data_IF_384251606095
#
_entry.id   IF_384251606095
#
_cell.length_a   1.000
_cell.length_b   1.000
_cell.length_c   1.000
_cell.angle_alpha   90.00
_cell.angle_beta   90.00
_cell.angle_gamma   90.00
#
_symmetry.space_group_name_H-M   'P 1'
#
loop_
_entity.id
_entity.type
_entity.pdbx_description
1 polymer ?
#
# COMPACT_ATOMS: atom_id res chain seq x y z
N UNK A 1 14.48 -5.38 -9.51
CA UNK A 1 13.36 -4.20 -9.39
C UNK A 1 14.11 -2.82 -9.37
N UNK A 2 14.49 -2.78 -7.53
CA UNK A 2 15.18 -1.24 -7.67
C UNK A 2 16.68 -1.20 -8.04
N UNK A 3 17.40 -2.27 -7.96
CA UNK A 3 18.73 -2.35 -8.64
C UNK A 3 18.69 -1.91 -10.00
N UNK A 4 17.79 -3.01 -10.57
CA UNK A 4 17.41 -2.10 -12.30
C UNK A 4 16.82 -1.12 -12.50
N UNK A 5 16.48 -0.48 -11.94
CA UNK A 5 15.73 1.17 -12.11
C UNK A 5 16.84 2.37 -11.67
N UNK A 6 17.44 1.68 -11.08
CA UNK A 6 19.17 2.24 -10.52
C UNK A 6 20.33 2.46 -11.76
N UNK A 7 19.53 1.16 -12.50
CA UNK A 7 20.90 1.03 -13.04
C UNK A 7 20.30 1.40 -14.60
N UNK A 8 19.34 1.03 -14.85
CA UNK A 8 18.56 2.04 -15.95
C UNK A 8 18.61 3.15 -15.86
N UNK A 9 18.26 4.15 -14.89
CA UNK A 9 18.75 5.16 -15.17
C UNK A 9 19.89 6.38 -15.23
N UNK A 10 21.16 5.13 -14.31
CA UNK A 10 22.46 5.30 -14.47
C UNK A 10 22.84 5.45 -16.35
N UNK A 11 22.72 3.98 -16.49
CA UNK A 11 22.81 3.94 -18.33
C UNK A 11 22.17 5.06 -19.12
N UNK A 12 20.67 5.15 -18.78
CA UNK A 12 19.87 6.55 -19.34
C UNK A 12 20.42 7.76 -19.62
N UNK A 13 21.67 7.59 -18.24
CA UNK A 13 22.49 9.37 -18.64
C UNK A 13 23.57 9.00 -19.20
N UNK A 14 24.55 7.93 -18.58
CA UNK A 14 25.84 7.86 -19.34
C UNK A 14 26.07 7.64 -20.50
N UNK A 15 25.18 6.77 -21.22
CA UNK A 15 25.47 6.18 -22.34
C UNK A 15 25.25 7.69 -23.52
N UNK A 16 24.29 8.67 -23.35
CA UNK A 16 23.74 9.41 -24.14
C UNK A 16 24.97 10.51 -23.97
N UNK A 17 25.90 10.86 -23.10
CA UNK A 17 26.84 11.40 -22.69
C UNK A 17 27.99 11.00 -23.76
N UNK A 18 28.53 9.47 -23.38
CA UNK A 18 29.89 8.81 -24.13
C UNK A 18 29.24 8.94 -25.55
N UNK A 19 28.26 8.77 -25.66
CA UNK A 19 28.13 8.26 -27.34
C UNK A 19 27.73 9.80 -28.41
N UNK A 20 27.45 10.80 -27.71
CA UNK A 20 27.85 12.22 -28.42
C UNK A 20 27.76 12.38 -29.56
N UNK A 21 29.32 11.98 -29.53
CA UNK A 21 30.27 12.69 -31.23
C UNK A 21 29.86 11.32 -32.34
N UNK A 22 29.50 10.03 -31.78
CA UNK A 22 29.15 8.68 -32.82
C UNK A 22 27.85 8.98 -33.22
N UNK A 23 26.88 9.03 -32.63
CA UNK A 23 25.11 8.80 -32.97
C UNK A 23 24.77 10.07 -33.73
N UNK A 24 25.23 11.12 -33.51
CA UNK A 24 24.42 12.63 -33.92
C UNK A 24 23.29 12.55 -33.26
N UNK A 25 22.36 13.41 -34.01
CA UNK A 25 20.87 13.57 -33.92
C UNK A 25 19.88 12.46 -34.20
N UNK A 26 20.59 11.26 -33.94
CA UNK A 26 19.55 10.16 -34.57
C UNK A 26 18.26 9.95 -33.38
N UNK A 27 17.39 8.94 -34.17
CA UNK A 27 15.79 8.36 -33.78
C UNK A 27 16.53 7.70 -32.20
N UNK A 28 17.91 7.20 -32.11
CA UNK A 28 18.26 6.71 -30.68
C UNK A 28 18.54 7.78 -29.41
N UNK A 29 18.32 8.74 -29.75
CA UNK A 29 18.42 10.01 -28.92
C UNK A 29 17.12 9.98 -27.55
N UNK A 30 15.58 10.11 -28.83
CA UNK A 30 14.55 9.72 -28.11
C UNK A 30 14.22 8.72 -27.46
N UNK A 31 15.05 7.97 -27.98
CA UNK A 31 14.80 6.37 -26.84
C UNK A 31 15.26 6.39 -26.10
N UNK A 32 16.76 6.50 -25.23
CA UNK A 32 17.48 6.89 -24.28
C UNK A 32 16.58 7.94 -23.39
N UNK A 33 16.46 9.22 -23.99
CA UNK A 33 15.43 10.15 -22.91
C UNK A 33 14.01 9.27 -22.52
N UNK A 34 13.30 8.49 -23.14
CA UNK A 34 12.29 7.63 -22.56
C UNK A 34 12.34 6.79 -21.57
N UNK A 35 13.76 6.07 -22.15
CA UNK A 35 14.01 4.67 -21.19
C UNK A 35 14.52 6.00 -19.44
N UNK A 36 15.39 6.64 -19.28
CA UNK A 36 15.46 7.34 -18.70
C UNK A 36 13.86 7.62 -17.90
N UNK A 37 13.33 8.74 -18.43
CA UNK A 37 11.75 9.14 -17.99
C UNK A 37 10.98 7.69 -17.23
N UNK A 38 11.19 6.71 -18.10
CA UNK A 38 10.15 5.43 -17.53
C UNK A 38 10.88 5.16 -16.56
N UNK A 39 12.31 5.31 -16.10
CA UNK A 39 13.39 4.56 -14.88
C UNK A 39 13.31 5.75 -13.72
N UNK A 40 13.33 7.14 -14.52
CA UNK A 40 13.17 8.04 -13.28
C UNK A 40 11.55 7.42 -12.20
N UNK A 41 10.47 7.21 -13.26
CA UNK A 41 8.84 7.35 -12.74
C UNK A 41 9.07 6.13 -11.76
N UNK A 42 9.66 5.05 -12.46
CA UNK A 42 9.58 3.70 -11.53
C UNK A 42 10.39 3.66 -10.40
N UNK A 43 10.85 4.86 -9.32
CA UNK A 43 11.55 4.79 -8.00
C UNK A 43 10.80 5.41 -7.77
N UNK A 44 9.38 6.14 -7.96
CA UNK A 44 8.58 6.93 -7.13
C UNK A 44 7.79 4.99 -6.40
N UNK A 45 7.98 4.07 -6.55
CA UNK A 45 6.89 3.00 -6.37
C UNK A 45 7.29 2.33 -5.13
N UNK A 46 8.24 3.09 -4.08
CA UNK A 46 8.78 2.51 -2.90
C UNK A 46 7.42 2.14 -2.24
N UNK A 47 7.48 1.39 -1.16
CA UNK A 47 6.40 1.27 -0.07
C UNK A 47 7.03 -0.16 0.97
N UNK A 48 7.70 0.38 1.97
CA UNK A 48 7.93 0.03 3.31
C UNK A 48 6.54 -0.58 3.99
N UNK A 49 6.41 -1.95 4.63
CA UNK A 49 4.91 -2.30 4.94
C UNK A 49 5.51 -2.79 6.34
N UNK A 50 5.24 -2.22 7.52
CA UNK A 50 6.01 -2.46 8.83
C UNK A 50 5.18 -3.67 9.34
N UNK A 51 5.61 -4.46 10.34
CA UNK A 51 5.38 -5.28 11.17
C UNK A 51 3.68 -5.10 11.86
N UNK A 52 2.65 -6.39 11.67
CA UNK A 52 1.25 -5.76 11.71
C UNK A 52 0.56 -4.62 11.10
N UNK A 53 1.19 -4.80 10.03
CA UNK A 53 0.25 -3.81 9.08
C UNK A 53 0.06 -4.19 7.34
N UNK A 54 -0.46 -4.00 6.80
CA UNK A 54 -1.02 -4.67 5.41
C UNK A 54 -1.58 -3.43 4.62
N UNK A 55 -0.77 -3.53 3.44
CA UNK A 55 -1.64 -2.73 2.12
C UNK A 55 -2.40 -3.57 1.49
N UNK A 56 -3.55 -2.70 0.91
CA UNK A 56 -4.42 -3.29 -0.20
C UNK A 56 -3.98 -2.28 -1.71
N UNK A 57 -3.75 -3.29 -2.27
CA UNK A 57 -3.21 -2.56 -3.60
C UNK A 57 -4.49 -2.88 -4.49
N UNK A 58 -4.43 -1.39 -5.09
CA UNK A 58 -5.66 -1.30 -6.44
C UNK A 58 -4.95 -0.64 -7.27
N UNK A 59 -5.10 -0.85 -9.00
CA UNK A 59 -4.85 -0.16 -10.15
C UNK A 59 -6.33 0.28 -10.83
N UNK A 60 -6.33 1.63 -10.86
CA UNK A 60 -7.31 1.85 -11.60
C UNK A 60 -8.95 1.36 -11.03
N UNK A 61 -8.33 1.38 -9.94
CA UNK A 61 -10.01 0.87 -9.21
C UNK A 61 -10.34 -0.70 -9.75
N UNK A 62 -9.55 -1.22 -10.05
CA UNK A 62 -9.20 -2.67 -10.12
C UNK A 62 -8.73 -3.30 -8.72
N UNK A 63 -8.99 -4.04 -8.06
CA UNK A 63 -8.06 -5.06 -6.96
C UNK A 63 -7.21 -5.60 -7.55
N UNK A 64 -5.44 -5.88 -7.04
CA UNK A 64 -4.57 -6.50 -7.67
C UNK A 64 -4.60 -7.73 -6.54
N UNK A 65 -4.75 -7.30 -5.36
CA UNK A 65 -4.10 -7.89 -4.24
C UNK A 65 -4.19 -7.45 -2.88
N UNK A 66 -3.23 -7.75 -2.36
CA UNK A 66 -2.65 -7.23 -0.63
C UNK A 66 -1.43 -7.79 -0.37
N UNK A 67 -0.42 -7.27 0.52
CA UNK A 67 0.22 -7.29 0.98
C UNK A 67 0.92 -7.05 2.04
N UNK A 68 0.64 -8.43 2.79
CA UNK A 68 0.50 -8.80 4.31
C UNK A 68 2.04 -9.11 4.61
N UNK A 69 3.24 -9.08 3.97
CA UNK A 69 4.13 -9.80 4.52
C UNK A 69 5.40 -8.58 4.59
N UNK A 70 5.84 -8.23 5.97
CA UNK A 70 6.75 -7.10 6.20
C UNK A 70 8.12 -7.16 5.15
N UNK A 71 8.23 -5.63 5.20
CA UNK A 71 9.34 -5.53 4.35
C UNK A 71 9.73 -4.67 3.29
N UNK A 72 10.70 -4.18 2.32
CA UNK A 72 10.54 -3.17 1.25
C UNK A 72 10.10 -4.20 -0.25
N UNK A 73 9.11 -3.25 -0.55
CA UNK A 73 8.36 -3.95 -1.60
C UNK A 73 8.73 -2.35 -3.04
N UNK A 74 9.09 -2.41 -4.42
CA UNK A 74 8.60 -2.02 -4.93
C UNK A 74 7.66 -2.03 -5.92
N UNK A 75 6.54 -1.83 -5.44
CA UNK A 75 5.09 -1.26 -7.23
C UNK A 75 4.92 -0.60 -7.83
N UNK A 76 4.51 -1.25 -8.77
CA UNK A 76 4.13 0.72 -10.11
C UNK A 76 3.51 1.41 -9.19
N UNK A 77 4.87 2.85 -9.45
CA UNK A 77 3.95 3.88 -8.38
C UNK A 77 2.63 4.50 -9.26
N UNK A 78 1.58 3.74 -10.32
CA UNK A 78 0.12 4.34 -10.71
C UNK A 78 -0.60 3.05 -9.87
N UNK A 79 -0.27 2.44 -8.81
CA UNK A 79 -1.13 1.75 -7.69
C UNK A 79 -1.34 2.16 -6.46
N UNK A 80 -2.93 2.31 -6.05
CA UNK A 80 -3.31 3.22 -5.39
C UNK A 80 -2.91 2.16 -4.17
N UNK A 81 -2.53 2.56 -2.61
CA UNK A 81 -1.92 1.46 -1.73
C UNK A 81 -2.76 2.21 -0.78
N UNK A 82 -3.79 1.06 -0.04
CA UNK A 82 -4.20 1.85 1.54
C UNK A 82 -4.05 1.11 2.47
N UNK A 83 -3.88 1.63 3.08
CA UNK A 83 -3.22 0.62 4.51
C UNK A 83 -4.04 0.02 5.52
N UNK A 84 -3.83 -1.02 6.18
CA UNK A 84 -4.53 -1.74 6.65
C UNK A 84 -4.02 -1.79 8.03
N UNK A 85 -3.98 -1.86 9.09
CA UNK A 85 -3.83 -2.15 10.33
C UNK A 85 -4.12 -3.65 10.70
N UNK A 86 -2.93 -5.09 11.09
CA UNK A 86 -3.73 -5.90 11.70
C UNK A 86 -3.38 -6.29 13.18
N UNK A 87 -3.06 -4.55 13.89
CA UNK A 87 -3.28 -5.10 15.20
C UNK A 87 -4.21 -5.25 16.06
N UNK A 88 -3.80 -6.19 17.50
CA UNK A 88 -5.31 -6.24 17.62
C UNK A 88 -5.73 -4.84 18.94
N UNK A 89 -7.26 -4.56 18.39
CA UNK A 89 -8.03 -3.64 19.00
C UNK A 89 -8.46 -3.78 19.95
N UNK A 90 -8.97 -2.97 21.16
CA UNK A 90 -10.21 -3.31 22.15
C UNK A 90 -11.29 -2.20 21.39
N UNK A 91 -12.25 -2.91 21.62
CA UNK A 91 -13.49 -1.73 21.72
C UNK A 91 -14.44 -2.54 23.14
N UNK A 92 -14.22 -1.46 24.10
CA UNK A 92 -15.24 -0.88 25.11
C UNK A 92 -16.53 -0.42 24.80
N UNK A 93 -17.60 -1.03 25.31
CA UNK A 93 -19.18 -0.43 25.13
C UNK A 93 -19.43 0.41 26.21
N UNK A 94 -19.89 1.56 26.51
CA UNK A 94 -20.38 2.40 27.39
C UNK A 94 -21.73 1.33 27.79
N UNK A 95 -21.36 0.91 29.00
CA UNK A 95 -22.08 0.12 30.41
C UNK A 95 -23.49 0.89 29.98
N UNK A 96 -24.69 -0.48 29.67
CA UNK A 96 -26.23 0.06 29.52
C UNK A 96 -26.74 -0.66 30.34
N UNK A 97 -27.67 0.18 31.12
CA UNK A 97 -28.73 -0.24 32.00
C UNK A 97 -30.03 -1.15 31.11
N UNK A 98 -29.96 -2.19 32.04
CA UNK A 98 -31.12 -3.16 31.66
C UNK A 98 -31.38 -4.18 32.89
N UNK A 99 -32.97 -4.35 32.24
CA UNK A 99 -33.68 -4.97 33.54
C UNK A 99 -33.65 -6.73 33.20
N UNK A 100 -32.71 -7.25 34.98
CA UNK A 100 -32.92 -8.64 34.74
C UNK A 100 -34.24 -9.27 34.90
N UNK A 101 -34.43 -10.58 34.80
CA UNK A 101 -35.72 -11.27 34.64
C UNK A 101 -36.51 -10.85 35.81
N UNK A 102 -35.90 -10.75 36.91
CA UNK A 102 -36.58 -10.77 38.04
C UNK A 102 -36.90 -9.13 38.42
N UNK A 103 -36.44 -8.27 37.44
CA UNK A 103 -37.05 -6.62 37.21
C UNK A 103 -35.80 -5.66 38.05
N UNK A 104 -34.87 -6.67 38.48
CA UNK A 104 -33.62 -5.88 38.94
C UNK A 104 -33.22 -5.09 37.98
N UNK A 105 -32.52 -3.60 38.05
CA UNK A 105 -31.69 -2.66 37.11
C UNK A 105 -30.26 -3.44 37.57
N UNK A 106 -29.34 -3.91 35.83
CA UNK A 106 -28.33 -4.40 35.93
C UNK A 106 -28.02 -3.25 34.96
N UNK A 107 -26.51 -3.66 35.34
CA UNK A 107 -25.47 -2.48 34.00
C UNK A 107 -24.22 -3.46 33.47
N UNK A 108 -25.00 -3.51 32.17
CA UNK A 108 -24.19 -4.51 31.72
C UNK A 108 -23.09 -3.67 30.49
N UNK A 109 -21.64 -4.35 30.11
CA UNK A 109 -21.25 -3.37 29.10
C UNK A 109 -20.30 -4.86 28.42
N UNK A 110 -19.40 -4.47 27.43
CA UNK A 110 -19.03 -5.41 26.87
C UNK A 110 -17.49 -4.87 26.37
N UNK A 111 -16.28 -5.73 26.53
CA UNK A 111 -15.23 -5.57 25.99
C UNK A 111 -14.32 -6.28 24.90
N UNK A 112 -14.62 -6.14 23.54
CA UNK A 112 -14.36 -6.87 22.50
C UNK A 112 -13.10 -6.95 22.11
N UNK A 113 -12.05 -7.67 22.00
CA UNK A 113 -11.06 -7.24 21.22
C UNK A 113 -10.78 -8.45 19.91
N UNK A 114 -10.29 -7.48 18.88
CA UNK A 114 -10.42 -7.91 17.66
C UNK A 114 -9.07 -7.52 17.17
N UNK A 115 -9.15 -8.31 15.62
CA UNK A 115 -8.28 -7.95 14.60
C UNK A 115 -8.46 -7.83 13.25
N UNK A 116 -8.06 -7.40 12.29
CA UNK A 116 -8.37 -7.75 11.11
C UNK A 116 -8.05 -9.01 10.56
N UNK A 117 -9.00 -9.79 9.78
CA UNK A 117 -8.22 -11.07 9.05
C UNK A 117 -8.29 -10.88 8.15
N UNK A 118 -9.38 -10.60 7.42
CA UNK A 118 -9.74 -10.33 5.74
C UNK A 118 -9.44 -8.89 5.39
N UNK A 119 -8.31 -8.43 4.71
CA UNK A 119 -7.81 -6.94 4.45
C UNK A 119 -9.11 -6.75 3.06
N UNK A 120 -9.20 -7.26 2.38
CA UNK A 120 -10.23 -7.13 1.23
C UNK A 120 -11.43 -6.41 1.61
N UNK A 121 -11.93 -7.59 2.27
CA UNK A 121 -13.13 -7.42 3.03
C UNK A 121 -13.45 -6.18 4.10
N UNK A 122 -12.25 -5.79 4.84
CA UNK A 122 -12.48 -4.60 5.96
C UNK A 122 -12.23 -3.37 4.59
N UNK A 123 -11.54 -3.52 3.74
CA UNK A 123 -11.26 -2.14 2.53
C UNK A 123 -12.47 -1.63 1.75
N UNK A 124 -13.02 -2.93 1.57
CA UNK A 124 -14.07 -2.80 0.40
C UNK A 124 -15.48 -3.16 1.03
N UNK A 125 -15.90 -3.80 1.40
CA UNK A 125 -17.51 -4.94 2.27
C UNK A 125 -17.94 -3.66 3.03
N UNK A 126 -17.04 -3.03 4.12
CA UNK A 126 -17.51 -1.97 4.93
C UNK A 126 -16.94 -0.75 5.25
N UNK A 127 -17.69 0.60 5.10
CA UNK A 127 -17.26 1.88 5.18
C UNK A 127 -16.37 2.50 5.80
N UNK A 128 -15.98 2.02 7.24
CA UNK A 128 -15.56 2.37 8.27
C UNK A 128 -15.58 1.14 9.13
N UNK A 129 -14.58 0.02 9.41
CA UNK A 129 -14.28 -1.24 10.18
C UNK A 129 -14.06 -0.77 11.48
N UNK A 130 -13.72 0.53 11.86
CA UNK A 130 -13.09 0.80 13.14
C UNK A 130 -14.33 1.47 14.09
N UNK A 131 -15.62 1.59 13.28
CA UNK A 131 -17.24 2.36 13.80
C UNK A 131 -17.63 1.85 13.79
N UNK A 132 -17.49 0.91 14.94
CA UNK A 132 -18.52 -0.04 15.46
C UNK A 132 -19.69 0.10 16.79
#
# INVERSE_FOLDING_TARGET
>A
MLVLSILGFAAGIALPIIFTESLGWTPAWYLLLTITLASFISMFGLMVINPNESKVLTFFGKYIGTVVDNGFFMINPFIVRKNISLKARNLNSDPIKVNDKMGNPIMIGVVLVWRVKDTFKACFAVDNYEKF
#
